data_IF_096422166412
#
_entry.id   IF_096422166412
#
_cell.length_a   1.000
_cell.length_b   1.000
_cell.length_c   1.000
_cell.angle_alpha   90.00
_cell.angle_beta   90.00
_cell.angle_gamma   90.00
#
_symmetry.space_group_name_H-M   'P 1'
#
loop_
_entity.id
_entity.type
_entity.pdbx_description
1 polymer ?
#
# COMPACT_ATOMS: atom_id res chain seq x y z
N UNK A 1 24.91 10.41 5.90
CA UNK A 1 24.76 10.80 4.90
C UNK A 1 23.02 12.33 5.21
N UNK A 2 22.50 12.12 4.46
CA UNK A 2 21.45 13.02 3.93
C UNK A 2 20.04 11.97 4.70
N UNK A 3 19.70 13.37 5.84
CA UNK A 3 18.41 12.64 6.48
C UNK A 3 16.88 12.08 5.37
N UNK A 4 16.71 11.90 5.19
CA UNK A 4 14.97 11.18 4.91
C UNK A 4 13.44 11.16 5.46
N UNK A 5 12.92 11.84 5.61
CA UNK A 5 11.98 11.98 6.48
C UNK A 5 10.98 10.69 5.92
N UNK A 6 10.64 9.89 7.13
CA UNK A 6 9.52 8.77 6.44
C UNK A 6 8.33 9.02 7.56
N UNK A 7 6.82 9.31 6.51
CA UNK A 7 5.52 9.28 7.44
C UNK A 7 5.42 8.15 8.04
N UNK A 8 4.82 7.71 9.50
CA UNK A 8 4.45 6.59 9.81
C UNK A 8 2.85 6.20 9.52
N UNK A 9 2.55 5.18 9.10
CA UNK A 9 1.34 5.11 8.96
C UNK A 9 1.43 3.77 10.09
N UNK A 10 0.13 4.58 11.45
CA UNK A 10 0.21 3.20 12.18
C UNK A 10 -1.29 2.95 12.99
N UNK A 11 -1.83 2.17 13.42
CA UNK A 11 -3.23 2.16 14.36
C UNK A 11 -2.74 2.17 15.63
N UNK A 12 -2.97 2.76 16.14
CA UNK A 12 -2.83 2.81 18.07
C UNK A 12 -1.30 2.34 18.37
N UNK A 13 -0.50 3.24 18.06
CA UNK A 13 1.05 2.39 18.02
C UNK A 13 1.74 1.11 16.73
N UNK A 14 0.60 0.63 16.73
CA UNK A 14 1.25 -0.81 15.75
C UNK A 14 1.13 -0.28 14.59
N UNK A 15 2.65 -0.21 14.37
CA UNK A 15 3.02 0.05 12.79
C UNK A 15 2.64 -0.42 11.44
N UNK A 16 1.91 0.07 10.65
CA UNK A 16 1.78 -0.89 9.41
C UNK A 16 3.08 -1.31 8.18
N UNK A 17 2.85 -2.32 7.91
CA UNK A 17 3.52 -3.03 6.40
C UNK A 17 4.34 -1.98 5.55
N UNK A 18 3.63 -0.86 4.98
CA UNK A 18 4.14 0.08 4.12
C UNK A 18 5.10 0.87 4.42
N UNK A 19 5.21 1.03 5.62
CA UNK A 19 5.90 1.99 6.85
C UNK A 19 7.59 1.20 7.03
N UNK A 20 7.29 0.06 7.01
CA UNK A 20 8.71 -0.82 6.98
C UNK A 20 9.06 -0.54 5.70
N UNK A 21 8.40 -0.88 4.87
CA UNK A 21 8.84 -0.91 3.67
C UNK A 21 9.19 0.54 2.83
N UNK A 22 9.03 1.07 3.21
CA UNK A 22 9.36 2.79 3.15
C UNK A 22 10.98 2.75 4.05
N UNK A 23 11.01 2.44 5.04
CA UNK A 23 11.97 2.49 6.07
C UNK A 23 13.04 1.81 5.19
N UNK A 24 13.21 0.57 4.45
CA UNK A 24 13.73 0.21 3.55
C UNK A 24 14.32 0.18 2.53
N UNK A 25 13.56 1.40 2.13
CA UNK A 25 13.59 2.20 0.68
C UNK A 25 14.44 2.93 1.09
N UNK A 26 14.28 4.02 2.48
CA UNK A 26 14.85 5.50 2.37
C UNK A 26 16.43 5.20 2.71
N UNK A 27 17.05 3.96 3.21
CA UNK A 27 18.10 3.36 3.71
C UNK A 27 19.08 3.42 2.13
N UNK A 28 17.95 3.50 1.37
CA UNK A 28 18.94 3.37 0.08
C UNK A 28 19.52 4.69 -0.36
N UNK A 29 18.81 5.68 0.02
CA UNK A 29 19.17 7.28 -0.47
C UNK A 29 19.51 7.92 0.83
N UNK A 30 19.29 7.92 2.31
CA UNK A 30 19.89 8.33 3.52
C UNK A 30 19.76 8.35 4.43
N UNK A 31 19.07 8.53 5.38
CA UNK A 31 19.29 8.14 6.68
C UNK A 31 17.70 8.30 7.28
N UNK A 32 17.14 7.36 7.57
CA UNK A 32 15.61 7.52 7.80
C UNK A 32 15.46 7.84 9.27
N UNK A 33 14.52 8.87 9.11
CA UNK A 33 13.96 9.87 10.05
C UNK A 33 12.44 9.51 9.97
N UNK A 34 11.79 9.34 10.63
CA UNK A 34 10.43 8.51 11.05
C UNK A 34 9.24 9.64 11.57
N UNK A 35 8.57 9.77 11.22
CA UNK A 35 7.59 10.83 11.86
C UNK A 35 6.30 10.16 12.27
N UNK A 36 6.27 9.92 13.21
CA UNK A 36 4.68 9.24 13.65
C UNK A 36 3.71 10.40 14.35
N UNK A 37 2.73 10.19 14.08
CA UNK A 37 1.53 11.11 14.60
C UNK A 37 0.49 10.43 14.60
N UNK A 38 -0.16 11.12 15.99
CA UNK A 38 -1.81 10.80 17.02
C UNK A 38 -1.17 9.98 18.10
N UNK A 39 -2.27 9.40 18.30
CA UNK A 39 -2.53 8.41 19.46
C UNK A 39 -1.38 6.87 19.48
N UNK A 40 -0.88 7.03 20.58
CA UNK A 40 -0.20 5.87 20.16
C UNK A 40 1.63 6.16 19.39
N UNK A 41 1.92 7.28 19.45
CA UNK A 41 3.09 7.70 17.89
C UNK A 41 4.11 7.42 18.91
N UNK A 42 4.88 7.80 19.73
CA UNK A 42 5.64 7.14 20.98
C UNK A 42 5.66 5.74 21.08
N UNK A 43 5.00 4.66 21.05
CA UNK A 43 4.74 3.20 21.02
C UNK A 43 5.15 2.97 19.63
N UNK A 44 5.35 3.26 18.83
CA UNK A 44 6.19 2.93 17.32
C UNK A 44 7.21 2.78 17.45
N UNK A 45 8.38 3.70 18.46
CA UNK A 45 9.35 4.25 18.42
C UNK A 45 10.74 2.68 18.15
N UNK A 46 10.01 1.53 19.00
CA UNK A 46 10.85 0.35 18.96
C UNK A 46 11.27 -0.33 17.79
N UNK A 47 9.86 -0.34 16.76
CA UNK A 47 9.75 -1.18 16.10
C UNK A 47 10.52 -0.44 14.81
N UNK A 48 9.97 1.39 14.46
CA UNK A 48 10.80 1.64 13.71
C UNK A 48 12.47 2.09 13.86
N UNK A 49 12.82 1.94 14.90
CA UNK A 49 14.27 1.61 14.86
C UNK A 49 14.58 0.07 14.91
N UNK A 50 14.16 -1.07 14.94
CA UNK A 50 14.30 -2.07 14.52
C UNK A 50 14.73 -2.30 13.02
N UNK A 51 13.63 -1.17 12.61
CA UNK A 51 13.74 -1.21 10.87
C UNK A 51 14.46 0.10 9.89
N UNK A 52 14.87 0.72 10.91
CA UNK A 52 16.25 1.60 10.81
C UNK A 52 15.86 2.56 11.10
N UNK A 53 15.17 3.32 11.71
CA UNK A 53 14.77 4.79 11.74
C UNK A 53 16.18 5.27 12.75
N UNK A 54 17.04 5.89 12.31
CA UNK A 54 17.61 6.53 13.59
C UNK A 54 17.32 7.78 14.48
N UNK A 55 15.70 7.90 13.70
CA UNK A 55 15.36 9.24 14.69
C UNK A 55 13.60 8.95 14.72
N UNK A 56 13.14 8.97 15.63
CA UNK A 56 12.03 9.03 15.59
C UNK A 56 10.79 10.28 16.01
N UNK A 57 10.36 11.35 15.36
CA UNK A 57 10.15 12.46 15.49
C UNK A 57 7.93 12.22 15.51
N UNK A 58 7.88 12.28 17.32
CA UNK A 58 6.67 12.05 17.35
C UNK A 58 6.06 13.49 18.24
N UNK A 59 4.27 13.25 17.61
CA UNK A 59 3.51 14.52 18.00
C UNK A 59 2.34 13.74 18.43
N UNK A 60 1.75 14.34 19.28
CA UNK A 60 0.35 13.59 19.68
C UNK A 60 -1.25 14.81 19.84
N UNK A 61 -1.70 14.80 19.01
CA UNK A 61 -2.87 15.78 19.12
C UNK A 61 -4.08 14.97 18.74
N UNK A 62 -5.01 15.85 19.11
CA UNK A 62 -6.70 15.08 18.76
C UNK A 62 -7.15 15.38 16.94
N UNK A 63 -6.45 16.58 16.89
CA UNK A 63 -6.65 17.35 15.56
C UNK A 63 -6.09 16.20 14.35
N UNK A 64 -5.44 14.89 14.46
CA UNK A 64 -4.97 14.27 13.46
C UNK A 64 -6.22 13.14 13.64
N UNK A 65 -7.00 12.95 14.26
CA UNK A 65 -8.18 12.20 13.94
C UNK A 65 -9.37 13.06 14.56
N UNK A 66 -9.88 13.90 14.42
CA UNK A 66 -11.20 15.12 14.45
C UNK A 66 -11.06 15.09 12.97
N UNK A 67 -10.10 15.37 12.39
CA UNK A 67 -9.71 16.63 11.21
C UNK A 67 -9.18 15.37 10.07
N UNK A 68 -9.41 15.91 8.53
CA UNK A 68 -8.88 15.27 7.68
C UNK A 68 -7.24 15.51 7.53
N UNK A 69 -6.81 15.47 6.35
CA UNK A 69 -5.18 15.40 6.46
C UNK A 69 -4.09 16.68 6.82
N UNK A 70 -4.79 18.17 6.30
CA UNK A 70 -4.39 18.89 6.65
C UNK A 70 -3.43 19.15 8.46
N UNK A 71 -3.93 18.43 9.03
CA UNK A 71 -3.53 18.22 10.09
C UNK A 71 -1.64 17.72 9.96
N UNK A 72 -2.04 16.26 9.49
CA UNK A 72 -0.44 15.59 9.17
C UNK A 72 0.40 16.22 8.35
N UNK A 73 -0.40 17.60 7.01
CA UNK A 73 0.85 17.97 6.66
C UNK A 73 1.69 19.42 7.24
N UNK A 74 0.62 19.93 8.06
CA UNK A 74 1.00 20.24 8.91
C UNK A 74 2.13 20.14 9.60
N UNK A 75 2.24 18.63 10.50
CA UNK A 75 2.78 18.30 10.99
C UNK A 75 4.48 17.91 10.48
N UNK A 76 4.17 17.25 8.93
CA UNK A 76 5.06 17.03 7.84
C UNK A 76 6.05 18.44 7.75
N UNK A 77 5.41 19.51 7.58
CA UNK A 77 6.17 20.53 7.35
C UNK A 77 6.80 20.97 8.38
N UNK A 78 6.52 20.81 9.79
CA UNK A 78 7.15 21.43 10.62
C UNK A 78 8.48 20.05 10.87
N UNK A 79 8.50 18.81 10.68
CA UNK A 79 9.57 17.89 10.37
C UNK A 79 10.06 18.14 9.27
N UNK A 80 10.08 18.84 8.46
CA UNK A 80 10.88 19.11 7.04
C UNK A 80 11.54 20.28 7.81
N UNK A 81 10.80 21.07 7.93
CA UNK A 81 11.85 22.50 8.35
C UNK A 81 12.52 22.46 9.55
N UNK A 82 12.70 21.10 10.51
CA UNK A 82 13.22 21.07 11.72
C UNK A 82 14.55 20.00 11.22
N UNK A 83 14.15 19.07 10.41
CA UNK A 83 15.54 18.10 9.63
C UNK A 83 15.94 18.94 8.53
N UNK A 84 15.58 19.30 7.82
CA UNK A 84 16.06 19.59 6.13
C UNK A 84 16.06 18.58 5.42
N UNK A 85 15.34 17.51 5.16
CA UNK A 85 15.56 15.99 4.48
C UNK A 85 15.98 16.39 3.21
N UNK A 86 16.64 15.44 2.83
CA UNK A 86 16.93 14.89 1.49
C UNK A 86 15.82 14.91 0.60
N UNK A 87 14.78 14.34 1.34
CA UNK A 87 13.56 13.56 0.66
C UNK A 87 12.50 13.51 1.62
N UNK A 88 10.92 13.16 1.17
CA UNK A 88 10.13 12.95 1.98
C UNK A 88 9.20 11.86 1.17
N UNK A 89 9.09 10.08 1.79
CA UNK A 89 8.68 9.27 1.53
C UNK A 89 7.17 9.25 2.40
N UNK A 90 5.94 8.99 1.47
CA UNK A 90 4.50 8.62 2.27
C UNK A 90 4.03 7.50 1.30
N UNK A 91 3.50 6.62 2.43
CA UNK A 91 2.46 5.10 1.43
C UNK A 91 1.40 5.81 0.68
N UNK A 92 1.62 4.95 -0.91
CA UNK A 92 0.92 5.57 -1.68
C UNK A 92 -0.42 4.71 -1.30
N UNK A 93 -1.06 5.47 -0.69
CA UNK A 93 -2.78 5.29 -0.36
C UNK A 93 -3.28 6.84 -0.38
N UNK A 94 -4.74 6.53 -0.69
CA UNK A 94 -5.37 7.60 -1.16
C UNK A 94 -5.20 8.93 0.17
N UNK A 95 -4.94 8.50 1.46
CA UNK A 95 -4.41 9.58 2.53
C UNK A 95 -3.21 10.05 1.95
N UNK A 96 -2.11 9.08 1.69
CA UNK A 96 -0.76 9.24 1.76
C UNK A 96 -0.34 10.52 0.77
N UNK A 97 -1.44 9.83 -0.68
CA UNK A 97 -1.21 10.95 -2.00
C UNK A 97 -2.33 12.53 -1.26
N UNK A 98 -2.84 12.55 -0.95
CA UNK A 98 -3.68 14.02 -0.98
C UNK A 98 -2.48 14.62 0.30
N UNK A 99 -1.95 14.27 1.34
CA UNK A 99 -1.17 14.56 1.98
C UNK A 99 0.55 15.15 1.29
N UNK A 100 0.99 14.30 0.44
CA UNK A 100 1.84 14.08 -0.42
C UNK A 100 1.67 15.23 -1.53
N UNK A 101 0.48 15.26 -2.03
CA UNK A 101 0.51 16.87 -2.73
C UNK A 101 0.44 18.06 -2.00
N UNK A 102 0.16 18.48 -1.03
CA UNK A 102 -0.48 19.50 -0.37
C UNK A 102 0.66 19.92 0.58
N UNK A 103 1.72 18.71 0.89
CA UNK A 103 3.42 18.79 1.34
C UNK A 103 4.15 19.26 0.24
N UNK A 104 3.72 18.96 -1.08
CA UNK A 104 5.32 19.49 -2.08
C UNK A 104 4.67 20.90 -2.13
N UNK A 105 3.39 20.95 -2.50
CA UNK A 105 2.46 22.61 -2.96
C UNK A 105 3.59 23.14 -1.52
N UNK A 106 2.85 23.40 -0.62
CA UNK A 106 3.64 24.12 0.74
C UNK A 106 5.34 24.33 0.43
N UNK A 107 5.98 23.80 -0.11
CA UNK A 107 7.34 23.52 0.10
C UNK A 107 7.63 24.10 -1.01
N UNK A 108 6.91 24.37 -1.75
CA UNK A 108 7.31 24.94 -3.67
C UNK A 108 8.10 23.32 -4.78
N UNK A 109 8.08 22.23 -4.05
CA UNK A 109 8.51 21.24 -4.37
C UNK A 109 7.68 20.60 -5.36
N UNK A 110 8.68 19.69 -6.04
CA UNK A 110 7.78 18.49 -7.00
C UNK A 110 7.04 16.98 -5.95
N UNK A 111 6.37 16.35 -6.91
CA UNK A 111 5.78 15.21 -5.97
C UNK A 111 5.78 14.20 -7.11
N UNK A 112 6.25 12.69 -6.78
CA UNK A 112 6.67 11.60 -7.57
C UNK A 112 5.57 10.95 -6.91
N UNK A 113 3.89 10.16 -7.45
CA UNK A 113 3.25 9.14 -6.97
C UNK A 113 3.63 8.17 -7.34
N UNK A 114 3.08 6.97 -6.77
CA UNK A 114 3.04 5.36 -7.34
C UNK A 114 4.83 5.01 -7.19
N UNK A 115 5.50 5.29 -6.87
CA UNK A 115 6.77 4.73 -7.15
C UNK A 115 6.46 3.69 -6.46
N UNK A 116 7.30 1.98 -7.19
CA UNK A 116 8.02 0.94 -6.82
C UNK A 116 9.18 0.61 -6.45
N UNK A 117 10.25 1.85 -6.97
CA UNK A 117 11.76 1.75 -6.51
C UNK A 117 11.93 2.97 -6.39
N UNK A 118 12.74 3.26 -5.08
CA UNK A 118 13.92 4.15 -5.00
C UNK A 118 15.65 3.65 -4.92
N UNK A 119 16.10 4.15 -5.84
CA UNK A 119 17.08 4.50 -5.64
C UNK A 119 18.24 5.97 -5.65
N UNK A 120 19.09 5.93 -5.22
CA UNK A 120 20.28 7.32 -4.95
C UNK A 120 20.80 8.10 -6.41
N UNK A 121 20.70 8.85 -6.83
CA UNK A 121 21.00 9.73 -7.90
C UNK A 121 21.91 10.68 -7.91
N UNK A 122 22.90 11.42 -8.49
CA UNK A 122 23.85 12.48 -8.45
C UNK A 122 22.88 13.78 -8.34
N UNK A 123 21.63 13.76 -8.59
CA UNK A 123 21.46 14.77 -8.16
C UNK A 123 20.09 15.09 -7.61
N UNK A 124 20.04 13.80 -6.74
CA UNK A 124 19.05 13.46 -5.53
C UNK A 124 18.33 12.23 -6.06
N UNK A 125 17.19 11.54 -5.61
CA UNK A 125 16.34 10.29 -5.21
C UNK A 125 15.86 10.15 -6.38
N UNK A 126 16.28 9.29 -7.24
CA UNK A 126 15.40 8.49 -8.38
C UNK A 126 14.45 7.30 -8.24
N UNK A 127 13.13 8.07 -8.48
CA UNK A 127 12.19 7.14 -8.23
C UNK A 127 11.45 6.17 -9.61
N UNK A 128 11.42 4.60 -9.36
CA UNK A 128 10.67 4.16 -10.51
C UNK A 128 9.54 3.63 -10.81
N UNK A 129 8.93 3.85 -11.41
CA UNK A 129 7.04 3.99 -11.60
C UNK A 129 6.61 3.20 -12.60
N UNK A 130 5.57 2.11 -12.26
CA UNK A 130 4.88 1.70 -13.21
C UNK A 130 3.76 2.38 -13.83
N UNK A 131 3.88 2.21 -15.05
CA UNK A 131 2.33 3.07 -15.39
C UNK A 131 1.90 2.76 -17.07
N UNK A 132 0.96 3.44 -17.08
CA UNK A 132 -0.17 2.79 -18.17
C UNK A 132 -0.17 1.21 -18.07
N UNK A 133 -0.67 0.93 -16.93
CA UNK A 133 -1.34 -0.56 -16.54
C UNK A 133 0.08 -0.99 -16.53
N UNK A 134 1.01 -0.60 -16.06
CA UNK A 134 2.56 -1.76 -15.66
C UNK A 134 2.86 -1.78 -17.16
N UNK A 135 2.75 -1.08 -18.38
CA UNK A 135 3.06 -1.26 -19.85
C UNK A 135 4.18 -0.76 -19.82
N UNK A 136 4.61 0.15 -19.41
CA UNK A 136 6.10 0.92 -18.82
C UNK A 136 6.54 1.19 -17.61
N UNK A 137 7.86 1.18 -17.83
CA UNK A 137 8.88 1.48 -16.52
C UNK A 137 9.22 2.92 -16.91
N UNK A 138 9.25 3.50 -16.05
CA UNK A 138 10.03 5.56 -15.85
C UNK A 138 10.59 5.53 -14.67
N UNK A 139 11.70 6.06 -14.84
CA UNK A 139 12.56 6.65 -13.92
C UNK A 139 12.36 8.21 -13.87
N UNK A 140 11.78 8.63 -12.91
CA UNK A 140 11.70 9.93 -12.25
C UNK A 140 12.41 10.91 -11.57
N UNK A 141 12.67 12.22 -11.50
CA UNK A 141 13.19 12.67 -10.03
C UNK A 141 12.47 14.12 -10.22
N UNK A 142 12.59 14.48 -8.43
CA UNK A 142 12.60 16.40 -8.46
C UNK A 142 12.94 16.76 -8.91
N UNK A 143 13.27 17.62 -9.58
CA UNK A 143 14.48 18.79 -10.36
C UNK A 143 14.09 20.35 -9.31
N UNK A 144 12.92 20.53 -8.78
CA UNK A 144 13.52 21.72 -7.71
C UNK A 144 12.33 21.01 -6.67
N UNK A 145 13.56 21.92 -4.96
CA UNK A 145 12.92 21.63 -3.79
C UNK A 145 13.04 20.00 -3.60
N UNK A 146 12.68 19.91 -2.26
CA UNK A 146 12.91 18.74 -1.87
C UNK A 146 11.92 17.60 -1.93
N UNK A 147 12.26 16.35 -2.44
CA UNK A 147 11.04 15.12 -3.31
C UNK A 147 10.75 15.40 -2.27
N UNK A 148 9.21 14.94 -2.47
CA UNK A 148 8.09 14.61 -2.29
C UNK A 148 7.30 12.97 -2.10
N UNK A 149 7.82 11.42 -2.21
CA UNK A 149 7.47 10.92 -3.02
C UNK A 149 6.68 9.50 -2.49
N UNK A 150 5.28 9.32 -3.24
CA UNK A 150 4.72 7.96 -2.44
C UNK A 150 5.12 6.97 -2.87
N UNK A 151 5.24 5.78 -2.33
CA UNK A 151 5.50 4.48 -2.55
C UNK A 151 4.53 3.23 -2.56
N UNK A 152 4.17 2.64 -4.07
CA UNK A 152 3.04 1.52 -3.59
C UNK A 152 3.48 0.35 -2.13
N UNK A 153 2.57 -0.07 -1.95
CA UNK A 153 2.91 -1.04 -0.94
C UNK A 153 3.20 -2.78 -1.21
N UNK A 154 4.16 -3.36 -1.32
CA UNK A 154 4.51 -4.13 -1.85
C UNK A 154 5.71 -4.30 -2.17
N UNK A 155 6.24 -2.59 -2.83
CA UNK A 155 7.66 -2.00 -3.72
C UNK A 155 8.48 -3.08 -3.20
N UNK A 156 8.67 -3.26 -1.59
CA UNK A 156 10.38 -3.77 -1.23
C UNK A 156 9.66 -4.82 -0.38
N UNK A 157 10.72 -5.37 0.11
CA UNK A 157 10.92 -6.67 0.87
C UNK A 157 11.44 -5.68 2.12
N UNK A 158 10.38 -6.17 3.61
CA UNK A 158 10.26 -5.55 4.92
C UNK A 158 12.26 -6.18 5.28
N UNK A 159 12.92 -5.12 5.31
CA UNK A 159 14.28 -6.01 6.12
C UNK A 159 14.34 -5.23 7.38
N UNK A 160 14.90 -6.11 8.53
CA UNK A 160 15.23 -5.45 9.70
C UNK A 160 17.34 -4.71 9.46
N UNK A 161 16.81 -3.60 9.73
CA UNK A 161 18.41 -3.09 9.91
C UNK A 161 18.39 -2.00 11.69
N UNK A 162 18.45 -2.69 12.53
CA UNK A 162 18.42 -1.82 14.10
C UNK A 162 19.49 -0.66 13.66
N UNK A 163 18.94 0.72 14.61
CA UNK A 163 19.43 1.85 14.43
C UNK A 163 18.86 2.34 15.79
N UNK A 164 19.45 3.52 15.78
CA UNK A 164 19.00 4.03 16.86
C UNK A 164 17.85 4.71 18.12
N UNK A 165 16.96 4.73 16.71
CA UNK A 165 15.31 5.14 17.36
C UNK A 165 15.48 6.26 18.12
N UNK A 166 15.92 7.18 18.08
CA UNK A 166 15.92 8.65 18.79
C UNK A 166 14.75 9.15 19.31
N UNK A 167 13.75 9.18 20.07
CA UNK A 167 12.51 9.70 19.87
C UNK A 167 12.92 10.80 20.94
N UNK A 168 12.00 12.34 19.77
CA UNK A 168 12.07 13.32 19.90
C UNK A 168 10.70 13.76 19.45
N UNK A 169 10.51 15.04 20.94
CA UNK A 169 9.00 15.40 20.60
C UNK A 169 9.34 16.30 19.40
N UNK A 170 8.20 16.22 18.46
CA UNK A 170 7.88 17.12 17.36
C UNK A 170 6.97 19.15 17.68
N UNK A 171 7.86 19.80 17.54
CA UNK A 171 6.56 21.19 17.69
C UNK A 171 5.81 21.75 16.66
N UNK A 172 4.80 21.27 16.70
CA UNK A 172 3.57 21.51 15.66
C UNK A 172 2.82 22.74 15.51
N UNK A 173 2.88 23.30 14.94
CA UNK A 173 1.55 24.66 15.45
C UNK A 173 0.35 24.84 13.99
N UNK A 174 -0.85 24.14 13.96
CA UNK A 174 -1.66 23.98 13.25
C UNK A 174 -2.64 25.03 12.59
N UNK A 175 -2.33 24.99 11.54
CA UNK A 175 -2.75 26.20 10.30
C UNK A 175 -4.18 26.16 10.51
N UNK A 176 -4.69 27.28 9.74
CA UNK A 176 -6.43 27.64 10.31
C UNK A 176 -7.35 26.67 9.23
N UNK A 177 -6.26 25.95 8.44
CA UNK A 177 -6.62 25.26 7.44
C UNK A 177 -7.49 23.67 7.69
N UNK A 178 -5.87 23.71 9.22
CA UNK A 178 -6.11 22.11 9.81
C UNK A 178 -7.48 21.96 9.99
N UNK A 179 -8.49 22.36 10.91
CA UNK A 179 -9.78 22.55 11.31
C UNK A 179 -10.86 22.66 10.46
N UNK A 180 -10.33 23.45 9.29
CA UNK A 180 -11.21 23.22 8.13
C UNK A 180 -12.85 22.47 7.75
N UNK A 181 -12.08 21.24 8.17
CA UNK A 181 -12.94 20.02 7.65
C UNK A 181 -13.20 18.98 9.17
N UNK A 182 -14.26 19.30 9.22
CA UNK A 182 -14.52 18.07 10.77
C UNK A 182 -14.78 16.54 10.41
N UNK A 183 -14.12 15.48 10.76
CA UNK A 183 -14.87 14.03 10.82
C UNK A 183 -15.65 14.29 12.02
N UNK A 184 -17.05 14.28 11.16
CA UNK A 184 -18.31 14.07 12.06
C UNK A 184 -18.85 12.58 12.42
N UNK A 185 -18.31 11.16 11.98
CA UNK A 185 -18.88 10.16 12.36
C UNK A 185 -17.50 8.99 11.57
N UNK A 186 -17.08 7.93 12.47
CA UNK A 186 -16.62 7.38 11.82
C UNK A 186 -17.24 5.73 11.78
N UNK A 187 -17.68 4.45 11.27
CA UNK A 187 -18.30 3.61 11.34
C UNK A 187 -17.02 2.47 10.96
N UNK A 188 -16.23 1.83 12.43
CA UNK A 188 -15.42 0.45 11.58
C UNK A 188 -15.65 -0.36 11.25
N UNK A 189 -15.24 -0.88 10.37
CA UNK A 189 -14.90 -2.23 9.53
C UNK A 189 -14.74 -3.13 10.17
N UNK A 190 -15.72 -4.07 9.86
CA UNK A 190 -15.51 -5.11 10.71
C UNK A 190 -14.61 -6.32 10.13
N UNK A 191 -13.17 -6.65 10.69
CA UNK A 191 -12.43 -7.71 10.90
C UNK A 191 -12.65 -8.68 10.29
N UNK A 192 -12.52 -9.38 8.82
CA UNK A 192 -12.81 -10.64 8.52
C UNK A 192 -11.52 -11.82 9.00
N UNK A 193 -10.62 -11.06 10.25
CA UNK A 193 -9.11 -11.71 9.74
C UNK A 193 -8.13 -11.84 9.04
N UNK A 194 -8.82 -11.61 7.92
CA UNK A 194 -7.80 -11.61 6.77
C UNK A 194 -7.21 -10.42 6.48
N UNK A 195 -5.92 -10.39 5.80
CA UNK A 195 -5.08 -8.84 5.78
C UNK A 195 -5.72 -7.79 4.62
N UNK A 196 -5.04 -6.59 5.08
CA UNK A 196 -5.36 -5.62 4.25
C UNK A 196 -5.76 -5.93 2.88
N UNK A 197 -6.57 -5.64 1.45
CA UNK A 197 -6.39 -5.85 -0.12
C UNK A 197 -4.67 -5.37 -0.52
N UNK A 198 -4.80 -4.03 0.06
CA UNK A 198 -3.72 -3.75 -0.84
C UNK A 198 -2.22 -3.81 -0.40
N UNK A 199 -1.67 -4.50 0.71
CA UNK A 199 -1.13 -4.66 1.74
C UNK A 199 -0.18 -6.32 1.74
N UNK A 200 -1.75 -7.31 1.22
CA UNK A 200 -1.91 -8.58 1.42
C UNK A 200 -0.49 -8.74 0.72
N UNK A 201 0.49 -10.01 1.08
CA UNK A 201 1.44 -10.93 -0.10
C UNK A 201 0.60 -11.48 -0.56
N UNK A 202 -0.42 -11.87 -0.38
CA UNK A 202 -1.22 -13.15 -1.35
C UNK A 202 -2.62 -12.41 -1.55
N UNK A 203 -2.96 -12.40 -2.72
CA UNK A 203 -4.41 -12.03 -2.93
C UNK A 203 -5.24 -13.27 -4.07
N UNK A 204 -6.13 -13.75 -3.40
CA UNK A 204 -7.29 -14.62 -3.95
C UNK A 204 -8.56 -14.20 -4.15
N UNK A 205 -8.87 -13.54 -5.91
CA UNK A 205 -9.69 -13.00 -6.50
C UNK A 205 -10.74 -13.85 -7.18
N UNK A 206 -12.03 -13.78 -7.26
CA UNK A 206 -13.45 -13.97 -7.52
C UNK A 206 -13.74 -13.45 -8.99
N UNK A 207 -13.96 -13.69 -10.07
CA UNK A 207 -14.57 -12.87 -11.30
C UNK A 207 -16.06 -13.03 -11.51
N UNK A 208 -16.45 -13.37 -12.61
CA UNK A 208 -17.60 -13.32 -13.11
C UNK A 208 -18.25 -14.61 -13.04
N UNK A 209 -17.33 -15.48 -13.45
CA UNK A 209 -17.22 -16.87 -13.40
C UNK A 209 -17.73 -17.70 -12.11
N UNK A 210 -17.52 -17.26 -10.90
CA UNK A 210 -17.74 -17.64 -9.40
C UNK A 210 -19.24 -17.95 -9.78
N UNK A 211 -20.10 -17.21 -10.29
CA UNK A 211 -21.83 -17.29 -10.38
C UNK A 211 -22.22 -17.23 -9.21
N UNK A 212 -22.62 -16.53 -8.20
CA UNK A 212 -23.23 -16.20 -7.48
C UNK A 212 -22.47 -15.54 -6.06
N UNK A 213 -22.88 -15.11 -5.36
CA UNK A 213 -22.11 -14.72 -3.85
C UNK A 213 -22.24 -15.87 -2.95
N UNK A 214 -23.04 -16.94 -3.04
CA UNK A 214 -22.82 -18.03 -2.09
C UNK A 214 -21.62 -18.98 -2.61
N UNK A 215 -21.08 -18.57 -3.31
CA UNK A 215 -20.02 -19.16 -4.52
C UNK A 215 -18.45 -19.09 -4.23
N UNK A 216 -18.43 -17.48 -3.77
CA UNK A 216 -17.41 -16.48 -3.25
C UNK A 216 -17.06 -17.76 -1.84
N UNK A 217 -17.74 -19.01 -1.19
CA UNK A 217 -16.78 -19.31 -0.08
C UNK A 217 -15.96 -20.39 -0.64
N UNK A 218 -15.64 -20.10 -1.96
CA UNK A 218 -14.50 -21.56 -2.39
C UNK A 218 -13.22 -20.56 -2.61
N UNK A 219 -13.78 -19.34 -3.75
CA UNK A 219 -12.32 -18.30 -3.13
C UNK A 219 -11.92 -17.63 -2.06
N UNK A 220 -12.96 -17.91 -0.78
CA UNK A 220 -12.47 -17.47 0.37
C UNK A 220 -11.75 -18.45 1.55
N UNK A 221 -12.14 -19.80 1.00
CA UNK A 221 -11.30 -20.58 1.60
C UNK A 221 -9.92 -21.23 1.46
N UNK A 222 -9.99 -20.53 0.06
CA UNK A 222 -8.34 -20.86 -0.68
C UNK A 222 -7.79 -20.13 -0.19
N UNK A 223 -8.34 -17.95 0.04
CA UNK A 223 -7.59 -17.07 0.68
C UNK A 223 -7.44 -17.80 1.73
N UNK A 224 -8.26 -18.30 2.64
CA UNK A 224 -7.73 -18.66 4.43
C UNK A 224 -6.81 -19.67 4.24
N UNK A 225 -6.54 -20.90 3.30
CA UNK A 225 -6.00 -21.06 3.38
C UNK A 225 -4.18 -21.22 3.12
N UNK A 226 -4.33 -19.97 2.74
CA UNK A 226 -2.98 -18.85 2.16
C UNK A 226 -2.55 -18.10 3.36
N UNK A 227 -3.25 -17.51 4.19
CA UNK A 227 -3.60 -16.20 4.63
C UNK A 227 -3.34 -15.55 3.62
N UNK A 228 -4.31 -15.29 2.74
CA UNK A 228 -4.41 -14.22 1.62
C UNK A 228 -5.76 -13.18 2.22
N UNK A 229 -5.53 -12.05 1.04
CA UNK A 229 -6.86 -11.49 0.94
C UNK A 229 -7.61 -11.86 0.11
N UNK A 230 -8.80 -11.76 0.14
CA UNK A 230 -9.73 -11.54 -0.96
C UNK A 230 -10.39 -10.50 -1.45
N UNK A 231 -9.97 -10.81 -2.86
CA UNK A 231 -10.60 -9.47 -3.55
C UNK A 231 -11.22 -9.89 -5.23
N UNK A 232 -12.28 -8.97 -5.86
CA UNK A 232 -13.17 -9.32 -6.65
C UNK A 232 -13.13 -8.44 -8.19
N UNK A 233 -13.59 -9.11 -9.10
CA UNK A 233 -13.20 -8.10 -10.23
C UNK A 233 -14.81 -7.54 -9.96
N UNK A 234 -14.62 -6.21 -11.06
CA UNK A 234 -15.94 -5.42 -10.84
C UNK A 234 -17.31 -5.66 -11.19
N UNK A 235 -17.08 -7.02 -12.15
CA UNK A 235 -18.32 -7.53 -12.54
C UNK A 235 -19.26 -8.36 -11.55
N UNK A 236 -17.78 -8.85 -10.49
CA UNK A 236 -18.35 -9.54 -9.60
C UNK A 236 -19.54 -8.85 -8.04
N UNK A 237 -18.75 -7.79 -8.28
CA UNK A 237 -19.00 -6.52 -7.22
C UNK A 237 -20.42 -5.62 -7.62
N UNK A 238 -20.35 -5.51 -9.13
CA UNK A 238 -21.49 -4.70 -10.16
C UNK A 238 -23.03 -6.07 -9.57
N UNK A 239 -22.15 -7.31 -9.77
CA UNK A 239 -23.56 -8.29 -9.24
C UNK A 239 -24.14 -8.34 -8.13
N UNK A 240 -23.47 -7.35 -7.25
CA UNK A 240 -23.79 -7.76 -5.68
C UNK A 240 -23.30 -8.98 -4.53
N UNK A 241 -22.59 -9.67 -5.70
CA UNK A 241 -21.64 -11.09 -5.30
C UNK A 241 -20.42 -11.10 -3.79
N UNK A 242 -19.78 -10.00 -3.93
CA UNK A 242 -18.98 -9.35 -3.00
C UNK A 242 -18.65 -7.65 -3.06
N UNK A 243 -18.36 -7.41 -1.78
CA UNK A 243 -18.14 -5.96 -1.10
C UNK A 243 -17.57 -5.25 -1.97
N UNK A 244 -17.82 -4.01 -2.28
CA UNK A 244 -17.04 -3.06 -3.69
C UNK A 244 -16.14 -2.38 -2.60
N UNK A 245 -15.22 -2.67 -1.28
CA UNK A 245 -14.09 -2.71 -1.00
C UNK A 245 -13.35 -3.46 -1.53
N UNK A 246 -13.49 -4.83 -1.77
CA UNK A 246 -12.63 -5.66 -2.60
C UNK A 246 -12.58 -5.56 -4.24
N UNK A 247 -13.09 -4.89 -5.00
CA UNK A 247 -12.96 -4.48 -6.11
C UNK A 247 -11.60 -4.34 -5.95
N UNK A 248 -10.84 -5.15 -7.52
CA UNK A 248 -9.63 -5.20 -7.82
C UNK A 248 -9.81 -4.29 -8.97
N UNK A 249 -8.60 -3.48 -9.54
CA UNK A 249 -9.46 -2.71 -10.54
C UNK A 249 -9.19 -1.26 -10.87
N UNK A 250 -8.98 -0.87 -11.98
CA UNK A 250 -9.08 0.93 -12.78
C UNK A 250 -9.47 1.64 -11.62
N UNK A 251 -10.87 1.05 -11.35
CA UNK A 251 -11.89 2.09 -10.40
C UNK A 251 -11.89 1.29 -8.71
N UNK A 252 -11.50 0.60 -8.93
CA UNK A 252 -11.41 -0.15 -7.29
C UNK A 252 -9.74 0.11 -6.83
N UNK A 253 -9.21 -1.16 -6.10
CA UNK A 253 -8.03 -0.97 -5.09
C UNK A 253 -6.97 -1.37 -6.40
N UNK A 254 -5.68 -0.96 -6.73
CA UNK A 254 -4.84 -1.59 -7.05
C UNK A 254 -3.98 -2.43 -6.56
N UNK A 255 -3.80 -3.29 -6.20
CA UNK A 255 -2.39 -4.14 -5.67
C UNK A 255 -1.48 -4.88 -6.80
N UNK A 256 -0.52 -4.98 -5.43
CA UNK A 256 0.94 -5.56 -6.49
C UNK A 256 1.56 -7.02 -5.46
N UNK A 257 0.56 -7.70 -5.12
CA UNK A 257 1.05 -8.70 -4.27
C UNK A 257 2.04 -9.79 -4.88
N UNK A 258 2.99 -10.51 -3.93
CA UNK A 258 4.00 -11.75 -4.57
C UNK A 258 3.07 -12.59 -5.08
N UNK A 259 1.88 -12.92 -4.47
CA UNK A 259 1.44 -14.10 -5.12
C UNK A 259 -0.21 -13.51 -5.62
N UNK A 260 -0.83 -13.32 -6.97
CA UNK A 260 -2.50 -12.97 -7.27
C UNK A 260 -3.14 -14.90 -7.68
N UNK A 261 -3.98 -14.74 -6.93
CA UNK A 261 -5.06 -15.84 -8.07
C UNK A 261 -6.06 -15.39 -8.49
N UNK A 262 -6.33 -15.29 -9.32
CA UNK A 262 -7.34 -14.88 -10.62
C UNK A 262 -7.98 -16.04 -10.93
N UNK A 263 -9.78 -16.42 -10.23
CA UNK A 263 -10.43 -17.58 -10.46
C UNK A 263 -11.99 -16.82 -11.12
N UNK A 264 -12.21 -16.94 -12.26
CA UNK A 264 -13.15 -17.18 -13.02
C UNK A 264 -12.94 -15.39 -13.70
N UNK A 265 -11.96 -15.01 -13.61
CA UNK A 265 -11.79 -13.55 -14.30
C UNK A 265 -11.72 -13.71 -16.04
N UNK A 266 -11.87 -12.71 -16.69
CA UNK A 266 -11.32 -12.89 -17.96
C UNK A 266 -10.32 -12.52 -18.54
N UNK A 267 -10.13 -10.84 -17.51
CA UNK A 267 -8.53 -10.59 -18.00
C UNK A 267 -8.84 -9.23 -18.60
N UNK A 268 -10.49 -8.39 -18.61
CA UNK A 268 -10.52 -7.19 -18.77
C UNK A 268 -9.49 -6.16 -18.79
N UNK A 269 -8.97 -4.98 -19.49
CA UNK A 269 -7.83 -4.07 -19.08
C UNK A 269 -8.47 -3.50 -17.77
N UNK A 270 -9.37 -2.85 -17.68
CA UNK A 270 -9.69 -2.70 -16.52
C UNK A 270 -9.27 -3.03 -15.12
N UNK A 271 -9.41 -4.61 -14.99
CA UNK A 271 -9.10 -5.28 -13.72
C UNK A 271 -7.87 -6.11 -14.16
N UNK A 272 -6.73 -6.17 -15.11
CA UNK A 272 -5.41 -6.14 -15.37
C UNK A 272 -4.85 -4.94 -14.48
N UNK A 273 -5.07 -3.58 -14.60
CA UNK A 273 -4.48 -2.51 -14.29
C UNK A 273 -4.27 -2.53 -12.69
N UNK A 274 -5.48 -3.16 -12.10
CA UNK A 274 -4.96 -3.40 -10.74
C UNK A 274 -4.53 -4.29 -10.07
N UNK A 275 -4.12 -5.58 -11.05
CA UNK A 275 -3.16 -6.36 -10.30
C UNK A 275 -1.67 -7.09 -11.40
N UNK A 276 -2.08 -5.67 -12.04
CA UNK A 276 -0.75 -6.88 -13.50
C UNK A 276 0.64 -6.69 -13.25
N UNK A 277 0.56 -5.57 -12.05
CA UNK A 277 2.19 -5.20 -11.32
C UNK A 277 2.26 -6.16 -10.35
N UNK A 278 1.60 -7.54 -10.07
CA UNK A 278 1.64 -8.27 -9.24
C UNK A 278 3.17 -9.60 -9.43
N UNK A 279 4.04 -9.65 -8.04
CA UNK A 279 5.02 -11.02 -8.61
C UNK A 279 4.64 -12.31 -9.74
N UNK A 280 3.81 -13.04 -9.37
CA UNK A 280 3.37 -14.12 -9.80
C UNK A 280 2.30 -14.18 -9.87
N UNK A 281 1.15 -14.19 -11.06
CA UNK A 281 0.03 -14.45 -11.86
C UNK A 281 -0.07 -15.83 -11.61
N UNK A 282 -1.24 -16.32 -11.17
CA UNK A 282 -1.79 -17.19 -11.36
C UNK A 282 -3.18 -17.21 -12.13
N UNK A 283 -3.94 -17.88 -13.08
CA UNK A 283 -5.20 -18.06 -13.51
C UNK A 283 -6.09 -18.96 -13.82
N UNK A 284 -6.92 -19.48 -13.14
CA UNK A 284 -8.26 -20.32 -13.35
C UNK A 284 -9.23 -19.85 -14.24
N UNK A 285 -9.50 -20.49 -15.27
CA UNK A 285 -10.54 -20.05 -15.97
C UNK A 285 -11.09 -21.35 -17.26
N UNK A 286 -12.20 -21.40 -17.05
CA UNK A 286 -13.00 -22.95 -18.23
C UNK A 286 -12.94 -22.09 -19.58
N UNK A 287 -12.42 -20.97 -20.20
CA UNK A 287 -12.71 -20.28 -21.49
C UNK A 287 -11.16 -20.30 -21.82
N UNK A 288 -10.26 -21.07 -22.61
CA UNK A 288 -8.96 -21.51 -22.96
C UNK A 288 -8.10 -20.04 -23.69
N UNK A 289 -9.46 -19.15 -24.30
CA UNK A 289 -9.24 -18.04 -24.72
C UNK A 289 -9.34 -16.83 -24.07
N UNK A 290 -9.62 -16.67 -22.82
CA UNK A 290 -9.53 -15.62 -22.02
C UNK A 290 -8.80 -14.82 -21.58
N UNK A 291 -8.56 -13.56 -22.40
CA UNK A 291 -7.38 -12.54 -22.15
C UNK A 291 -6.47 -12.45 -20.94
N UNK A 292 -6.97 -12.91 -20.10
CA UNK A 292 -6.23 -13.10 -18.53
C UNK A 292 -5.05 -14.29 -18.76
N UNK A 293 -4.78 -15.07 -20.03
CA UNK A 293 -4.14 -16.14 -20.21
C UNK A 293 -3.19 -15.25 -21.20
N UNK A 294 -2.93 -14.32 -21.50
CA UNK A 294 -1.78 -13.78 -22.04
C UNK A 294 -0.36 -12.91 -21.05
N UNK A 295 -1.23 -12.72 -19.91
CA UNK A 295 -0.60 -12.34 -18.90
C UNK A 295 0.18 -12.78 -17.16
N UNK A 296 -0.54 -13.99 -17.48
CA UNK A 296 -0.56 -14.89 -16.08
C UNK A 296 1.10 -15.97 -16.23
N UNK A 297 1.74 -16.19 -15.43
CA UNK A 297 2.79 -16.80 -15.25
C UNK A 297 2.41 -18.29 -15.79
N UNK A 298 1.02 -18.68 -14.84
CA UNK A 298 0.83 -20.50 -15.06
C UNK A 298 -0.56 -20.14 -14.74
N UNK A 299 -1.34 -20.54 -16.42
CA UNK A 299 -2.96 -20.73 -16.13
C UNK A 299 -3.50 -22.54 -16.13
N UNK A 300 -4.41 -22.49 -15.62
CA UNK A 300 -5.26 -23.44 -15.66
C UNK A 300 -6.62 -23.19 -16.05
N UNK A 301 -6.65 -23.99 -17.59
CA UNK A 301 -7.65 -24.00 -18.27
C UNK A 301 -8.94 -25.36 -17.47
N UNK A 302 -9.86 -24.75 -16.80
CA UNK A 302 -10.84 -25.87 -15.88
C UNK A 302 -12.03 -25.01 -15.44
N UNK A 303 -12.73 -26.09 -14.74
CA UNK A 303 -13.95 -25.25 -13.87
C UNK A 303 -13.25 -25.06 -12.82
N UNK A 304 -13.65 -23.74 -12.30
CA UNK A 304 -12.91 -23.18 -10.87
C UNK A 304 -13.56 -24.17 -9.47
N UNK A 305 -15.07 -24.24 -9.91
CA UNK A 305 -15.65 -25.21 -9.03
C UNK A 305 -14.82 -26.94 -8.63
N UNK A 306 -14.01 -26.99 -9.35
CA UNK A 306 -13.40 -28.30 -9.27
C UNK A 306 -12.05 -27.90 -8.88
N UNK A 307 -11.69 -27.05 -9.44
CA UNK A 307 -10.04 -26.85 -9.21
C UNK A 307 -9.70 -26.02 -8.01
N UNK A 308 -10.55 -25.31 -7.79
CA UNK A 308 -10.02 -24.36 -6.76
C UNK A 308 -10.28 -24.89 -4.82
N UNK A 309 -11.39 -25.79 -5.51
CA UNK A 309 -11.22 -26.52 -4.08
C UNK A 309 -10.21 -27.86 -4.02
N UNK A 310 -9.86 -28.48 -5.11
CA UNK A 310 -8.73 -29.32 -4.66
C UNK A 310 -7.57 -28.40 -4.33
N UNK A 311 -7.29 -27.87 -4.84
CA UNK A 311 -6.08 -26.84 -4.88
C UNK A 311 -6.08 -26.39 -3.25
N UNK A 312 -7.23 -26.07 -2.59
CA UNK A 312 -7.27 -25.62 -1.08
C UNK A 312 -6.80 -27.06 -0.13
N UNK A 313 -7.03 -28.34 -0.62
CA UNK A 313 -7.15 -29.25 0.07
C UNK A 313 -5.05 -29.63 0.06
N UNK A 314 -4.86 -29.03 -1.03
CA UNK A 314 -3.67 -30.00 -1.32
C UNK A 314 -2.68 -28.61 -0.45
N UNK A 315 -3.21 -27.36 -0.26
CA UNK A 315 -2.48 -26.47 0.49
C UNK A 315 -2.47 -26.89 1.35
N UNK A 316 -3.68 -27.12 2.33
CA UNK A 316 -3.60 -27.54 3.80
C UNK A 316 -2.80 -28.94 4.22
N UNK A 317 -2.80 -29.30 3.40
CA UNK A 317 -1.93 -31.04 3.28
C UNK A 317 -0.56 -30.83 3.62
N UNK A 318 -0.08 -29.76 2.41
CA UNK A 318 1.50 -29.30 2.83
C UNK A 318 2.10 -28.71 3.45
N UNK A 319 0.76 -27.81 4.14
CA UNK A 319 1.10 -27.06 5.23
C UNK A 319 1.22 -27.78 6.51
N UNK A 320 0.76 -28.80 6.47
CA UNK A 320 0.40 -29.96 8.00
C UNK A 320 -0.74 -29.73 8.73
#
# INVERSE_FOLDING_TARGET
>A
MAEVLVYVDHVDGAVRKPTLELLTLARRIGEPVAVALGSGAADTAATLAEHGAVKVLTHEAAEYADYLVVPKVDALQAAHEAVSPAAVLVPSSAEGKEIAARLALRLGSGVITDAVDLEAGDEGPVATQSVFAASYTTKSRVSKGTPVITVKPNSAAVEAAPAAGAVEALSVTFSAQATGTKVTGRTPRESTGRPELTEAAIVVSGGRGVNGAENFAIIEALADSLGAAVGASRAAVDAGWYPHTSQVGQTGKSVSPQLYIASGISGAIQHRAGMQTSKTIVAINKDAEAPIFDLVDYGVVGDLFDVVPQLTEEIKTRKG
#
